data_IF_507772126925
#
_entry.id   IF_507772126925
#
_cell.length_a   1.000
_cell.length_b   1.000
_cell.length_c   1.000
_cell.angle_alpha   90.00
_cell.angle_beta   90.00
_cell.angle_gamma   90.00
#
_symmetry.space_group_name_H-M   'P 1'
#
loop_
_entity.id
_entity.type
_entity.pdbx_description
1 polymer ?
#
# COMPACT_ATOMS: atom_id res chain seq x y z
N UNK A 1 10.48 5.05 21.25
CA UNK A 1 9.47 6.38 21.76
C UNK A 1 8.69 6.63 20.51
N UNK A 2 7.94 8.07 20.67
CA UNK A 2 7.05 8.76 19.60
C UNK A 2 8.00 9.98 19.25
N UNK A 3 8.40 10.22 18.14
CA UNK A 3 8.92 11.22 17.50
C UNK A 3 8.27 12.15 16.85
N UNK A 4 8.46 13.61 16.60
CA UNK A 4 7.77 14.39 15.52
C UNK A 4 9.16 14.20 14.17
N UNK A 5 9.13 14.30 13.40
CA UNK A 5 9.32 14.04 12.17
C UNK A 5 9.39 14.66 11.04
N UNK A 6 9.76 16.12 10.76
CA UNK A 6 9.61 16.82 9.38
C UNK A 6 10.92 17.29 8.59
N UNK A 7 10.13 17.62 7.31
CA UNK A 7 11.21 18.04 6.33
C UNK A 7 11.23 19.50 5.78
N UNK A 8 11.99 20.40 5.99
CA UNK A 8 12.28 21.15 5.34
C UNK A 8 11.95 22.51 3.69
N UNK A 9 11.01 22.71 3.46
CA UNK A 9 10.10 23.41 3.90
C UNK A 9 8.73 22.82 4.47
N UNK A 10 8.46 23.51 5.51
CA UNK A 10 6.77 22.65 5.92
C UNK A 10 5.67 23.93 5.60
N UNK A 11 5.37 23.25 4.44
CA UNK A 11 4.36 24.22 3.93
C UNK A 11 2.93 23.50 4.16
N UNK A 12 2.75 22.45 5.18
CA UNK A 12 0.77 21.66 5.03
C UNK A 12 1.36 20.84 6.66
N UNK A 13 0.20 20.77 6.92
CA UNK A 13 0.24 20.03 8.87
C UNK A 13 0.82 18.82 8.64
N UNK A 14 0.74 18.06 7.11
CA UNK A 14 1.36 16.62 7.10
C UNK A 14 2.75 16.77 6.81
N UNK A 15 3.40 18.23 6.58
CA UNK A 15 5.13 17.66 6.72
C UNK A 15 5.43 17.91 7.71
N UNK A 16 5.03 17.81 8.96
CA UNK A 16 5.47 17.18 10.34
C UNK A 16 4.30 15.93 10.87
N UNK A 17 5.40 15.27 11.08
CA UNK A 17 3.79 13.62 11.32
C UNK A 17 4.87 12.77 12.50
N UNK A 18 4.08 12.51 13.31
CA UNK A 18 4.56 11.39 14.35
C UNK A 18 5.19 10.25 14.20
N UNK A 19 6.02 9.57 13.91
CA UNK A 19 6.85 8.14 14.02
C UNK A 19 7.29 7.77 15.24
N UNK A 20 7.10 6.40 15.08
CA UNK A 20 8.00 5.24 16.87
C UNK A 20 8.81 5.16 15.85
N UNK A 21 10.07 5.31 16.60
CA UNK A 21 11.01 5.08 16.39
C UNK A 21 11.90 4.09 16.72
N UNK A 22 12.56 3.73 16.12
CA UNK A 22 13.33 2.06 15.82
C UNK A 22 14.55 2.28 15.78
N UNK A 23 15.73 2.48 16.78
CA UNK A 23 17.05 2.21 16.57
C UNK A 23 17.64 1.00 15.68
N UNK A 24 18.73 1.75 15.11
CA UNK A 24 19.25 1.10 13.68
C UNK A 24 20.60 1.18 13.30
N UNK A 25 21.15 0.38 13.08
CA UNK A 25 23.00 0.58 12.25
C UNK A 25 22.61 1.63 11.64
N UNK A 26 23.54 2.71 11.24
CA UNK A 26 24.17 3.73 10.03
C UNK A 26 23.95 4.88 10.80
N UNK A 27 23.89 5.90 10.16
CA UNK A 27 24.20 7.26 10.61
C UNK A 27 23.11 8.41 9.82
N UNK A 28 22.03 7.58 9.13
CA UNK A 28 21.01 8.32 8.73
C UNK A 28 19.99 7.88 8.77
N UNK A 29 18.48 8.90 8.79
CA UNK A 29 17.47 8.55 9.35
C UNK A 29 16.82 6.97 8.09
N UNK A 30 15.85 6.28 8.63
CA UNK A 30 15.28 5.47 7.96
C UNK A 30 13.90 6.11 8.07
N UNK A 31 12.78 6.07 6.98
CA UNK A 31 11.71 6.22 7.28
C UNK A 31 10.91 4.89 5.93
N UNK A 32 9.44 4.82 5.69
CA UNK A 32 9.52 4.12 4.78
C UNK A 32 8.64 5.00 3.47
N UNK A 33 8.84 4.33 2.24
CA UNK A 33 8.53 5.16 0.61
C UNK A 33 7.40 5.68 0.69
N UNK A 34 6.06 4.90 1.58
CA UNK A 34 5.10 5.58 0.92
C UNK A 34 4.70 6.70 1.56
N UNK A 35 5.60 7.51 2.31
CA UNK A 35 5.63 8.61 3.29
C UNK A 35 6.50 9.57 3.04
N UNK A 36 6.99 8.90 1.78
CA UNK A 36 7.60 10.37 0.91
C UNK A 36 7.08 11.27 0.57
N UNK A 37 5.99 11.12 -0.06
CA UNK A 37 4.72 12.16 -0.87
C UNK A 37 4.36 13.18 -0.14
N UNK A 38 3.92 13.37 1.12
CA UNK A 38 3.93 14.15 2.49
C UNK A 38 4.59 14.69 2.30
N UNK A 39 6.19 14.12 2.63
CA UNK A 39 7.48 15.41 3.07
C UNK A 39 7.81 15.62 1.96
N UNK A 40 7.03 15.83 0.34
CA UNK A 40 7.81 16.14 -0.65
C UNK A 40 9.17 15.32 -0.37
N UNK A 41 9.77 14.53 0.19
CA UNK A 41 11.37 13.99 -0.09
C UNK A 41 11.05 12.89 -0.73
N UNK A 42 12.58 12.78 -1.67
CA UNK A 42 14.06 11.72 -1.93
C UNK A 42 14.84 11.72 -1.13
N UNK A 43 15.64 10.74 -2.02
CA UNK A 43 16.55 9.85 -1.37
C UNK A 43 18.17 10.27 -1.69
N UNK A 44 17.62 11.54 -2.12
CA UNK A 44 19.44 12.14 -3.11
C UNK A 44 20.49 12.99 -2.23
N UNK A 45 20.00 12.96 -0.84
CA UNK A 45 20.72 13.99 -0.44
C UNK A 45 19.82 14.77 0.69
N UNK A 46 18.60 14.98 0.55
CA UNK A 46 17.99 15.39 1.53
C UNK A 46 18.01 15.24 3.02
N UNK A 47 18.04 16.17 4.08
CA UNK A 47 17.84 16.58 5.64
C UNK A 47 16.60 16.93 6.08
N UNK A 48 16.36 16.04 7.24
CA UNK A 48 14.98 16.05 7.90
C UNK A 48 15.81 16.12 9.37
N UNK A 49 14.76 17.05 10.03
CA UNK A 49 14.73 17.14 11.79
C UNK A 49 13.82 16.29 12.39
N UNK A 50 14.60 15.90 13.20
CA UNK A 50 13.80 15.01 14.32
C UNK A 50 13.22 15.96 15.98
N UNK A 51 12.16 15.86 16.09
CA UNK A 51 12.01 16.33 17.55
C UNK A 51 11.57 15.36 18.83
N UNK A 52 12.22 15.54 19.83
CA UNK A 52 11.03 14.48 20.68
C UNK A 52 10.51 15.54 21.71
N UNK A 53 9.22 14.84 21.91
CA UNK A 53 8.41 15.84 23.07
C UNK A 53 9.09 15.03 24.67
N UNK A 54 9.26 16.28 25.76
CA UNK A 54 9.70 15.63 26.79
C UNK A 54 8.77 15.45 27.68
N UNK A 55 7.47 16.26 27.76
CA UNK A 55 6.27 16.52 28.56
C UNK A 55 5.57 14.71 28.53
N UNK A 56 4.72 14.01 29.27
CA UNK A 56 4.29 13.05 29.13
C UNK A 56 2.62 13.04 28.44
N UNK A 57 2.20 14.76 28.51
CA UNK A 57 0.91 15.20 28.00
C UNK A 57 1.41 15.45 26.60
N UNK A 58 2.49 16.08 26.11
CA UNK A 58 2.48 16.49 24.88
C UNK A 58 2.94 15.14 23.78
N UNK A 59 3.57 13.46 24.52
CA UNK A 59 3.81 12.60 24.45
C UNK A 59 2.21 12.10 23.58
N UNK A 60 1.39 12.35 24.82
CA UNK A 60 0.17 11.44 24.41
C UNK A 60 -0.52 12.49 23.19
N UNK A 61 -0.18 13.83 22.95
CA UNK A 61 -0.73 14.68 22.25
C UNK A 61 -0.26 13.77 20.98
N UNK A 62 0.81 13.70 20.88
CA UNK A 62 1.71 13.77 19.51
C UNK A 62 1.58 12.05 19.19
N UNK A 63 1.32 10.97 19.75
CA UNK A 63 0.38 9.81 19.97
C UNK A 63 -0.71 9.47 19.09
N UNK A 64 -1.43 10.29 19.84
CA UNK A 64 -3.05 10.09 19.23
C UNK A 64 -3.48 11.24 18.04
N UNK A 65 -2.79 12.38 17.92
CA UNK A 65 -3.41 13.18 16.87
C UNK A 65 -1.98 13.19 15.61
N UNK A 66 -1.24 12.94 15.92
CA UNK A 66 0.41 13.36 15.07
C UNK A 66 1.22 11.63 14.64
N UNK A 67 0.41 10.80 14.89
CA UNK A 67 0.95 9.57 14.49
C UNK A 67 0.52 9.49 12.75
N UNK A 68 1.54 9.12 12.05
CA UNK A 68 1.16 8.83 10.27
C UNK A 68 0.27 8.11 9.89
N UNK A 69 0.09 7.03 11.31
CA UNK A 69 -1.27 6.35 9.89
C UNK A 69 -2.87 7.35 10.43
N UNK A 70 -2.48 7.62 11.38
CA UNK A 70 -4.10 8.79 11.56
C UNK A 70 -4.13 10.23 10.12
N UNK A 71 -2.69 10.54 10.00
CA UNK A 71 -2.87 11.09 8.79
C UNK A 71 -2.59 10.68 7.53
N UNK A 72 -3.42 9.71 7.17
CA UNK A 72 -3.49 8.92 6.08
C UNK A 72 -4.01 9.66 4.87
N UNK A 73 -5.37 10.18 5.37
CA UNK A 73 -6.84 11.13 4.31
C UNK A 73 -6.35 12.61 4.82
N UNK A 74 -6.20 13.56 4.19
CA UNK A 74 -5.71 14.73 4.11
C UNK A 74 -7.53 15.46 3.48
N UNK A 75 -7.50 16.29 5.26
CA UNK A 75 -8.61 17.18 4.87
C UNK A 75 -8.99 17.93 3.86
N UNK A 76 -7.65 18.71 3.29
CA UNK A 76 -7.56 19.24 1.89
C UNK A 76 -8.58 18.96 0.33
N UNK A 77 -8.21 17.90 0.27
CA UNK A 77 -8.89 16.53 -1.02
C UNK A 77 -9.84 15.88 -0.55
N UNK A 78 -10.02 15.43 0.39
CA UNK A 78 -10.93 14.17 1.12
C UNK A 78 -10.15 13.18 0.42
N UNK A 79 -9.12 12.85 0.37
CA UNK A 79 -8.52 11.64 -0.38
C UNK A 79 -7.41 11.27 0.63
N UNK A 80 -6.60 9.90 0.11
CA UNK A 80 -5.77 9.63 0.68
C UNK A 80 -4.13 10.72 0.21
N UNK A 81 -3.47 10.52 1.06
CA UNK A 81 -2.28 11.69 0.91
C UNK A 81 -0.91 10.93 0.91
N UNK A 82 -1.14 9.27 1.25
CA UNK A 82 -0.16 8.64 1.27
C UNK A 82 -0.57 7.05 0.51
N UNK A 83 0.41 6.34 -0.22
CA UNK A 83 0.00 4.90 -1.46
C UNK A 83 0.88 4.41 -1.66
N UNK A 84 1.05 3.51 -2.16
CA UNK A 84 2.10 2.40 -2.63
C UNK A 84 3.01 3.55 -4.20
N UNK A 85 3.70 3.44 -3.77
CA UNK A 85 4.71 4.10 -5.03
C UNK A 85 6.23 3.61 -5.68
N UNK A 86 6.78 3.90 -6.32
CA UNK A 86 7.85 3.43 -7.19
C UNK A 86 7.98 1.73 -7.56
N UNK A 87 8.57 0.97 -6.75
CA UNK A 87 8.58 -0.47 -7.39
C UNK A 87 7.94 -0.89 -6.88
N UNK A 88 7.39 -0.86 -5.33
CA UNK A 88 6.30 -1.60 -5.27
C UNK A 88 4.80 -1.51 -6.13
N UNK A 89 4.70 -0.13 -6.46
CA UNK A 89 3.73 -0.14 -7.66
C UNK A 89 3.66 -0.93 -8.70
N UNK A 90 5.02 -0.82 -9.24
CA UNK A 90 5.18 -1.19 -10.34
C UNK A 90 5.14 -3.20 -10.55
N UNK A 91 5.60 -3.27 -9.35
CA UNK A 91 5.48 -4.72 -8.97
C UNK A 91 4.31 -5.37 -8.93
N UNK A 92 3.55 -4.42 -7.95
CA UNK A 92 2.14 -4.87 -7.90
C UNK A 92 1.60 -4.90 -9.01
N UNK A 93 1.74 -4.06 -9.97
CA UNK A 93 0.83 -3.87 -11.28
C UNK A 93 1.20 -5.42 -12.32
N UNK A 94 2.58 -5.77 -12.23
CA UNK A 94 3.17 -6.74 -13.25
C UNK A 94 2.57 -8.43 -12.32
N UNK A 95 2.62 -8.45 -11.15
CA UNK A 95 1.90 -9.07 -10.05
C UNK A 95 0.66 -9.83 -10.15
N UNK A 96 -0.26 -8.87 -10.53
CA UNK A 96 -1.26 -8.84 -10.58
C UNK A 96 -2.52 -9.12 -12.11
N UNK A 97 -0.89 -9.09 -13.04
CA UNK A 97 -1.79 -9.97 -14.47
C UNK A 97 -2.30 -11.57 -14.45
N UNK A 98 -3.27 -11.18 -15.31
CA UNK A 98 -3.74 -12.84 -15.46
C UNK A 98 -2.84 -13.77 -15.69
N UNK A 99 -1.51 -13.28 -16.42
CA UNK A 99 -0.65 -14.67 -16.61
C UNK A 99 0.46 -14.87 -15.89
N UNK A 100 0.19 -14.33 -14.43
CA UNK A 100 0.95 -14.57 -13.01
C UNK A 100 0.49 -15.57 -12.45
N UNK A 101 1.14 -16.71 -12.48
CA UNK A 101 0.98 -18.00 -11.96
C UNK A 101 2.66 -18.36 -10.67
N UNK A 102 2.30 -18.55 -9.81
CA UNK A 102 3.48 -18.46 -8.68
C UNK A 102 3.29 -20.37 -8.05
N UNK A 103 4.49 -20.50 -7.84
CA UNK A 103 4.55 -22.07 -7.63
C UNK A 103 4.19 -22.05 -6.28
N UNK A 104 4.26 -23.46 -5.71
CA UNK A 104 3.94 -23.72 -4.25
C UNK A 104 4.60 -23.01 -3.06
N UNK A 105 6.22 -23.30 -3.73
CA UNK A 105 7.42 -22.74 -2.32
C UNK A 105 7.54 -21.34 -2.61
N UNK A 106 6.90 -20.73 -3.22
CA UNK A 106 7.24 -19.28 -3.64
C UNK A 106 6.46 -18.45 -3.01
N UNK A 107 4.71 -18.97 -2.81
CA UNK A 107 3.66 -18.68 -2.36
C UNK A 107 3.74 -19.11 -0.84
N UNK A 108 3.80 -19.54 -0.65
CA UNK A 108 3.99 -20.16 1.12
C UNK A 108 5.16 -19.09 1.47
N UNK A 109 6.29 -19.28 0.48
CA UNK A 109 7.34 -17.99 1.32
C UNK A 109 6.88 -16.47 1.31
N UNK A 110 6.11 -16.33 0.19
CA UNK A 110 5.33 -14.76 0.07
C UNK A 110 4.41 -14.58 1.01
N UNK A 111 3.71 -15.67 1.89
CA UNK A 111 2.29 -15.45 2.81
C UNK A 111 3.09 -15.24 4.06
N UNK A 112 4.47 -15.89 4.17
CA UNK A 112 5.38 -15.81 5.55
C UNK A 112 5.87 -14.30 5.68
N UNK A 113 5.77 -13.43 5.00
CA UNK A 113 5.89 -12.01 5.10
C UNK A 113 4.55 -10.82 5.10
N UNK A 114 3.26 -11.83 5.16
CA UNK A 114 2.11 -11.57 6.05
C UNK A 114 2.09 -11.88 7.81
N UNK A 115 2.01 -10.21 8.06
CA UNK A 115 1.86 -10.07 9.67
C UNK A 115 0.80 -10.84 10.07
N UNK A 116 -0.82 -10.42 8.89
CA UNK A 116 -2.10 -10.72 9.26
C UNK A 116 -2.57 -12.26 8.45
N UNK A 117 -1.41 -13.20 8.45
CA UNK A 117 -1.93 -14.55 8.24
C UNK A 117 -2.71 -15.33 9.22
N UNK A 118 -3.41 -15.99 8.51
CA UNK A 118 -4.08 -17.02 9.40
C UNK A 118 -3.63 -18.31 9.03
N UNK A 119 -2.50 -18.66 9.09
CA UNK A 119 -1.60 -19.90 8.75
C UNK A 119 -2.16 -20.39 7.62
N UNK A 120 -2.93 -20.66 6.80
CA UNK A 120 -3.69 -21.41 6.30
C UNK A 120 -3.43 -20.75 4.66
N UNK A 121 -2.86 -22.29 4.25
CA UNK A 121 -2.65 -21.54 2.92
C UNK A 121 -3.97 -21.91 1.87
N UNK A 122 -4.48 -21.38 0.79
CA UNK A 122 -5.44 -21.00 0.12
C UNK A 122 -5.72 -22.26 -0.50
N UNK A 123 -6.04 -22.70 -1.22
CA UNK A 123 -6.80 -23.52 -2.60
C UNK A 123 -5.92 -23.28 -3.54
N UNK A 124 -4.87 -23.40 -4.38
CA UNK A 124 -4.38 -23.22 -5.32
C UNK A 124 -5.39 -23.23 -6.83
N UNK A 125 -5.68 -22.08 -7.52
CA UNK A 125 -6.30 -21.61 -8.61
C UNK A 125 -6.08 -22.85 -10.18
N UNK A 126 -5.08 -23.30 -9.92
CA UNK A 126 -5.16 -24.45 -11.00
C UNK A 126 -4.36 -25.92 -10.09
N UNK A 127 -4.87 -27.09 -10.18
CA UNK A 127 -4.63 -28.12 -9.43
C UNK A 127 -4.13 -29.18 -10.37
N UNK A 128 -4.32 -29.30 -11.68
CA UNK A 128 -3.79 -30.03 -12.51
C UNK A 128 -3.35 -28.77 -13.93
N UNK A 129 -1.87 -29.83 -14.71
CA UNK A 129 -1.01 -30.97 -14.27
C UNK A 129 -0.31 -30.20 -12.74
N UNK A 130 -0.06 -29.01 -11.94
CA UNK A 130 1.20 -28.69 -11.44
C UNK A 130 -0.43 -27.50 -10.52
N UNK A 131 0.23 -27.74 -9.37
CA UNK A 131 -0.85 -26.73 -7.91
C UNK A 131 0.29 -25.59 -8.32
N UNK A 132 -1.10 -24.04 -9.17
CA UNK A 132 -0.65 -23.07 -8.79
C UNK A 132 -1.19 -21.98 -8.68
N UNK A 133 -0.46 -21.05 -8.22
CA UNK A 133 -1.10 -20.12 -7.08
C UNK A 133 -1.54 -18.63 -8.02
N UNK A 134 -2.62 -17.40 -8.11
CA UNK A 134 -2.34 -16.34 -8.74
C UNK A 134 -1.74 -14.92 -7.86
N UNK A 135 -0.91 -13.98 -8.57
CA UNK A 135 -0.79 -12.90 -7.75
C UNK A 135 -1.74 -12.55 -6.92
N UNK A 136 -3.01 -12.18 -7.51
CA UNK A 136 -4.53 -11.90 -7.46
C UNK A 136 -5.03 -12.47 -6.13
N UNK A 137 -4.88 -13.69 -6.10
CA UNK A 137 -5.50 -14.87 -5.05
C UNK A 137 -4.99 -14.16 -3.56
N UNK A 138 -3.36 -14.40 -3.92
CA UNK A 138 -2.36 -13.99 -3.03
C UNK A 138 -2.49 -12.32 -2.63
N UNK A 139 -2.60 -11.90 -3.21
CA UNK A 139 -2.89 -10.15 -3.07
C UNK A 139 -4.04 -9.94 -2.14
N UNK A 140 -5.04 -10.85 -2.16
CA UNK A 140 -6.35 -11.21 -1.84
C UNK A 140 -6.26 -10.76 -0.24
N UNK A 141 -5.27 -11.99 0.27
CA UNK A 141 -5.23 -12.42 1.59
C UNK A 141 -4.64 -11.37 2.37
N UNK A 142 -3.97 -10.16 1.59
CA UNK A 142 -3.60 -8.91 2.62
C UNK A 142 -4.67 -8.05 2.51
N UNK A 143 -5.88 -7.54 1.92
CA UNK A 143 -7.18 -7.12 2.09
C UNK A 143 -7.55 -7.46 3.53
N UNK A 144 -8.17 -6.95 4.11
CA UNK A 144 -9.62 -6.68 4.74
C UNK A 144 -10.74 -7.20 4.55
N UNK A 145 -11.61 -8.41 5.16
CA UNK A 145 -12.90 -9.11 4.47
C UNK A 145 -13.87 -8.25 4.30
N UNK A 146 -14.00 -6.95 4.80
CA UNK A 146 -14.81 -6.09 4.83
C UNK A 146 -14.81 -5.23 3.26
N UNK A 147 -13.82 -5.49 2.72
CA UNK A 147 -13.30 -4.63 1.27
C UNK A 147 -13.93 -4.56 0.45
N UNK A 148 -15.11 -4.26 -0.46
CA UNK A 148 -15.40 -4.13 -1.65
C UNK A 148 -15.45 -2.96 -2.57
N UNK A 149 -15.03 -3.15 -4.11
CA UNK A 149 -14.43 -1.64 -4.56
C UNK A 149 -14.89 -2.39 -6.09
N UNK A 150 -15.66 -1.76 -6.93
CA UNK A 150 -15.23 -1.41 -8.54
C UNK A 150 -14.47 -0.38 -8.92
N UNK A 151 -13.40 -0.81 -9.72
CA UNK A 151 -12.23 0.42 -10.12
C UNK A 151 -11.73 0.09 -11.60
N UNK A 152 -11.91 1.25 -12.69
CA UNK A 152 -10.99 1.13 -13.62
C UNK A 152 -9.37 0.79 -13.64
N UNK A 153 -8.66 -0.22 -13.60
CA UNK A 153 -7.33 0.02 -14.39
C UNK A 153 -6.84 1.61 -15.27
N UNK A 154 -5.60 1.44 -15.25
CA UNK A 154 -4.84 2.40 -16.17
C UNK A 154 -5.43 1.64 -17.79
N UNK A 155 -5.18 0.59 -17.64
CA UNK A 155 -4.98 0.02 -19.28
C UNK A 155 -6.56 -0.26 -19.90
N UNK A 156 -7.80 0.46 -19.33
CA UNK A 156 -9.17 1.09 -18.63
C UNK A 156 -9.51 1.69 -19.87
N UNK A 157 -8.46 3.11 -20.57
CA UNK A 157 -8.84 3.99 -21.70
C UNK A 157 -8.63 3.68 -22.98
N UNK A 158 -7.99 2.66 -23.01
CA UNK A 158 -7.66 1.97 -24.37
C UNK A 158 -8.76 0.65 -24.43
N UNK A 159 -9.24 0.21 -23.73
CA UNK A 159 -10.18 -0.71 -24.23
C UNK A 159 -12.08 -0.45 -23.41
N UNK A 160 -12.38 0.43 -24.33
CA UNK A 160 -13.63 1.03 -23.68
C UNK A 160 -15.03 0.26 -23.96
N UNK A 161 -14.87 -1.03 -25.00
CA UNK A 161 -15.46 -2.30 -25.19
C UNK A 161 -15.60 -3.13 -23.94
N UNK A 162 -15.04 -3.62 -23.25
CA UNK A 162 -14.67 -4.41 -22.23
C UNK A 162 -16.08 -4.36 -21.19
N UNK A 163 -16.55 -6.12 -21.20
CA UNK A 163 -17.70 -6.05 -20.18
C UNK A 163 -17.43 -5.81 -18.82
N UNK A 164 -18.01 -5.03 -18.34
CA UNK A 164 -18.17 -4.75 -16.48
C UNK A 164 -17.55 -6.14 -15.50
N UNK A 165 -18.54 -7.16 -15.86
CA UNK A 165 -18.18 -8.02 -14.84
C UNK A 165 -17.08 -9.36 -15.35
N UNK A 166 -16.69 -8.98 -16.45
CA UNK A 166 -16.06 -9.99 -17.67
C UNK A 166 -15.08 -9.17 -18.14
N UNK A 167 -14.11 -8.65 -17.92
CA UNK A 167 -13.19 -7.61 -18.53
C UNK A 167 -12.03 -8.59 -19.12
N UNK A 168 -12.18 -8.88 -20.88
CA UNK A 168 -11.14 -9.75 -21.38
C UNK A 168 -9.86 -9.20 -21.12
N UNK A 169 -9.50 -7.78 -20.92
CA UNK A 169 -8.48 -7.47 -20.85
C UNK A 169 -7.91 -6.81 -19.68
N UNK A 170 -8.70 -7.60 -18.75
CA UNK A 170 -8.29 -7.25 -17.33
C UNK A 170 -8.14 -6.00 -16.96
N UNK A 171 -8.76 -4.89 -17.22
CA UNK A 171 -8.59 -3.76 -16.73
C UNK A 171 -9.70 -3.42 -16.15
N UNK A 172 -10.93 -4.14 -15.53
CA UNK A 172 -11.59 -3.77 -14.55
C UNK A 172 -11.10 -4.49 -12.94
N UNK A 173 -10.85 -3.54 -12.46
CA UNK A 173 -10.79 -3.89 -10.85
C UNK A 173 -11.45 -4.26 -9.88
N UNK A 174 -11.89 -5.63 -9.45
CA UNK A 174 -12.93 -5.78 -8.39
C UNK A 174 -12.53 -6.83 -7.58
N UNK A 175 -12.69 -6.05 -5.89
CA UNK A 175 -12.63 -6.25 -4.82
C UNK A 175 -14.13 -6.51 -4.61
N UNK A 176 -14.27 -7.99 -3.89
CA UNK A 176 -15.68 -8.27 -2.79
C UNK A 176 -15.16 -8.90 -1.85
N UNK A 177 -15.82 -8.34 -0.74
CA UNK A 177 -15.18 -9.33 0.68
C UNK A 177 -14.08 -9.38 0.70
N UNK A 178 -13.33 -8.63 0.75
CA UNK A 178 -11.55 -8.71 0.17
C UNK A 178 -11.11 -9.49 -0.05
N UNK A 179 -11.82 -10.23 -1.27
CA UNK A 179 -10.99 -11.04 -2.33
C UNK A 179 -10.81 -10.09 -3.52
N UNK A 180 -9.80 -10.02 -4.26
CA UNK A 180 -9.25 -9.64 -5.73
C UNK A 180 -10.02 -10.62 -6.83
N UNK A 181 -10.98 -10.80 -7.16
CA UNK A 181 -11.52 -10.67 -8.20
C UNK A 181 -11.05 -10.86 -9.65
N UNK A 182 -11.12 -9.89 -10.08
CA UNK A 182 -10.55 -9.57 -11.34
C UNK A 182 -9.25 -8.37 -11.81
N UNK A 183 -8.97 -7.69 -12.18
CA UNK A 183 -8.20 -6.41 -12.83
C UNK A 183 -7.07 -6.66 -12.35
N UNK A 184 -5.95 -5.60 -13.14
CA UNK A 184 -4.69 -5.61 -12.78
C UNK A 184 -4.55 -4.01 -12.06
N UNK A 185 -4.14 -4.36 -10.96
CA UNK A 185 -3.80 -3.48 -9.59
C UNK A 185 -2.79 -2.30 -10.48
N UNK A 186 -3.47 -1.11 -10.36
CA UNK A 186 -2.92 0.22 -10.80
C UNK A 186 -2.70 1.68 -10.15
N UNK A 187 -1.82 2.37 -10.03
CA UNK A 187 -1.30 3.70 -9.25
C UNK A 187 -3.55 4.23 -9.00
N UNK A 188 -4.06 3.97 -9.68
CA UNK A 188 -5.88 4.18 -9.80
C UNK A 188 -6.32 3.57 -8.38
N UNK A 189 -5.63 2.31 -7.99
CA UNK A 189 -6.23 1.49 -7.07
C UNK A 189 -5.48 1.49 -5.77
N UNK A 190 -5.03 2.11 -5.92
CA UNK A 190 -3.44 1.51 -4.88
C UNK A 190 -2.93 3.06 -4.53
N UNK A 191 -2.73 4.19 -5.15
CA UNK A 191 -1.93 5.03 -5.43
C UNK A 191 -3.25 6.53 -4.38
N UNK A 192 -2.25 7.52 -3.76
CA UNK A 192 -3.27 8.72 -3.69
C UNK A 192 -4.29 9.22 -4.14
N UNK A 193 -5.12 8.67 -4.55
CA UNK A 193 -6.26 8.89 -5.48
C UNK A 193 -7.70 8.65 -5.17
N UNK A 194 -8.74 9.80 -5.26
CA UNK A 194 -9.73 9.43 -4.58
C UNK A 194 -10.95 8.32 -4.70
N UNK A 195 -11.36 7.70 -3.92
CA UNK A 195 -12.16 6.28 -3.93
C UNK A 195 -10.67 4.72 -3.82
N UNK A 196 -9.57 5.23 -3.99
CA UNK A 196 -8.76 4.13 -4.02
C UNK A 196 -8.79 3.60 -2.48
#
# INVERSE_FOLDING_TARGET
>A
DVVLFNRQPSLHRLSIMAHKAKVMPGRTFRFNECVCAPYNADFDGDEMNLHLAQSHETRAEIKHMMLNPRQLVSPQGNKPVMGVVQDSLLATAKYTKRDTFLEKDIAMNLLMWLPVWDGQLPIPCILRPKEMWTGKQLLGKLLPPSISMKRDSAIASKNKKDEADFSASDCKVLIQNGELLSGIVCKKTIGASSGS
#
